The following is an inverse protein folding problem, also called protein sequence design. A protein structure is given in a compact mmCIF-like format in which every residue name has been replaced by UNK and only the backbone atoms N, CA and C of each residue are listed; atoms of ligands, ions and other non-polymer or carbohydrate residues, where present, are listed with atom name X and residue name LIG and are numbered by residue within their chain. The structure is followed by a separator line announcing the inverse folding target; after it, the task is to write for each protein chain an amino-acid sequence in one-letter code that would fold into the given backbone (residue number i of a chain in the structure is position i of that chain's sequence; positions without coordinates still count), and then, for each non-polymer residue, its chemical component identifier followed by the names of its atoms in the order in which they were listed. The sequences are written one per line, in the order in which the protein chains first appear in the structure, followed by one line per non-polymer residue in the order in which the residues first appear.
data_IF_923232454285
#
_entry.id   IF_923232454285
#
_cell.length_a   1.000
_cell.length_b   1.000
_cell.length_c   1.000
_cell.angle_alpha   90.00
_cell.angle_beta   90.00
_cell.angle_gamma   90.00
#
_symmetry.space_group_name_H-M   'P 1'
#
loop_
_entity.id
_entity.type
_entity.pdbx_description
1 polymer ?
#
# COMPACT_ATOMS: atom_id res chain seq x y z
N UNK A 1 12.83 -7.42 14.21
CA UNK A 1 12.94 -7.78 12.43
C UNK A 1 12.49 -6.27 12.07
N UNK A 2 13.43 -6.03 10.74
CA UNK A 2 13.51 -4.85 9.57
C UNK A 2 12.08 -5.28 8.74
N UNK A 3 11.33 -4.75 7.92
CA UNK A 3 10.54 -5.11 7.50
C UNK A 3 10.10 -4.23 5.76
N UNK A 4 10.00 -4.85 4.72
CA UNK A 4 9.91 -3.98 3.52
C UNK A 4 8.44 -4.47 2.62
N UNK A 5 8.10 -3.61 2.20
CA UNK A 5 6.68 -3.27 2.02
C UNK A 5 6.36 -3.00 0.38
N UNK A 6 5.98 -4.14 -0.43
CA UNK A 6 5.50 -3.68 -1.87
C UNK A 6 4.24 -3.78 -2.34
N UNK A 7 3.97 -2.57 -3.19
CA UNK A 7 2.31 -3.20 -3.65
C UNK A 7 2.46 -3.52 -5.38
N UNK A 8 1.26 -3.80 -5.60
CA UNK A 8 0.80 -4.36 -6.99
C UNK A 8 -0.51 -3.75 -7.52
N UNK A 9 -0.82 -3.10 -8.35
CA UNK A 9 -1.66 -2.72 -8.73
C UNK A 9 -2.18 -3.73 -10.27
N UNK A 10 -3.38 -4.28 -10.28
CA UNK A 10 -3.73 -5.13 -11.52
C UNK A 10 -5.31 -4.55 -11.81
N UNK A 11 -5.24 -4.23 -13.01
CA UNK A 11 -6.23 -4.19 -14.01
C UNK A 11 -6.60 -4.72 -15.02
N UNK A 12 -6.30 -6.26 -14.99
CA UNK A 12 -6.44 -7.54 -15.56
C UNK A 12 -5.13 -7.78 -16.09
N UNK A 13 -4.81 -9.06 -16.47
CA UNK A 13 -4.31 -10.41 -15.31
C UNK A 13 -3.07 -10.46 -15.10
N UNK A 14 -2.41 -9.22 -15.23
CA UNK A 14 -0.45 -9.56 -14.43
C UNK A 14 -0.56 -8.39 -14.05
N UNK A 15 -0.13 -8.31 -12.23
CA UNK A 15 0.11 -7.22 -11.36
C UNK A 15 0.95 -6.20 -11.99
N UNK A 16 0.82 -4.96 -12.08
CA UNK A 16 2.36 -4.58 -12.35
C UNK A 16 2.93 -3.58 -10.87
N UNK A 17 4.11 -3.65 -10.82
CA UNK A 17 4.55 -3.21 -9.40
C UNK A 17 4.20 -1.63 -9.32
N UNK A 18 3.81 -1.53 -8.07
CA UNK A 18 3.36 -0.16 -7.57
C UNK A 18 5.04 0.64 -7.04
N UNK A 19 5.62 1.58 -7.69
CA UNK A 19 6.54 2.86 -7.48
C UNK A 19 6.43 2.88 -5.65
N UNK A 20 6.33 2.02 -4.94
CA UNK A 20 6.62 2.87 -3.27
C UNK A 20 7.59 3.77 -2.58
N UNK A 21 8.40 4.09 -3.32
CA UNK A 21 9.42 4.88 -3.24
C UNK A 21 10.02 4.73 -1.59
N UNK A 22 10.02 5.83 -0.88
CA UNK A 22 10.40 5.83 0.61
C UNK A 22 9.59 4.93 1.69
N UNK A 23 8.46 4.74 0.76
CA UNK A 23 6.91 3.79 1.97
C UNK A 23 7.49 2.14 1.22
N UNK A 24 8.21 1.75 0.61
CA UNK A 24 9.09 0.32 0.65
C UNK A 24 9.28 0.35 2.58
N UNK A 25 9.80 0.90 3.05
CA UNK A 25 10.11 0.66 4.51
C UNK A 25 9.28 0.95 5.12
N UNK A 26 8.78 -0.63 5.43
CA UNK A 26 7.68 -0.68 6.49
C UNK A 26 7.45 -0.26 7.61
N UNK A 27 8.95 -0.17 8.31
CA UNK A 27 9.37 0.07 9.54
C UNK A 27 9.47 1.62 9.99
N UNK A 28 9.33 2.35 9.02
CA UNK A 28 9.22 3.88 8.75
C UNK A 28 7.95 4.42 8.99
N UNK A 29 6.75 3.57 8.69
CA UNK A 29 4.90 3.68 8.56
C UNK A 29 4.49 3.01 9.87
N UNK A 30 5.30 2.52 10.51
CA UNK A 30 4.87 2.19 12.29
C UNK A 30 4.19 3.21 12.84
N UNK A 31 3.28 3.07 13.46
CA UNK A 31 2.92 4.09 14.49
C UNK A 31 3.10 4.65 15.89
N UNK A 32 3.37 3.21 16.50
CA UNK A 32 3.44 3.20 18.29
C UNK A 32 5.15 2.81 17.95
N UNK A 33 5.31 1.55 17.22
CA UNK A 33 6.62 1.32 17.27
C UNK A 33 7.48 1.15 16.51
N UNK A 34 9.09 1.46 16.75
CA UNK A 34 10.32 1.27 15.69
C UNK A 34 10.94 -0.46 15.57
N UNK A 35 11.09 -0.31 14.38
CA UNK A 35 11.72 -1.85 14.49
C UNK A 35 13.38 -1.84 15.19
N UNK A 36 13.58 -3.08 15.63
CA UNK A 36 12.93 -4.15 15.46
C UNK A 36 11.56 -4.74 16.13
N UNK A 37 10.60 -5.17 15.43
CA UNK A 37 9.62 -5.53 15.77
C UNK A 37 9.59 -6.74 16.19
N UNK A 38 9.44 -7.38 17.50
CA UNK A 38 9.11 -8.50 18.43
C UNK A 38 8.10 -8.91 18.27
N UNK A 39 8.06 -10.85 18.20
CA UNK A 39 6.83 -11.68 17.83
C UNK A 39 5.87 -11.58 19.14
N UNK A 40 4.98 -11.11 18.60
CA UNK A 40 3.26 -11.62 19.27
C UNK A 40 3.55 -9.96 20.09
N UNK A 41 3.55 -9.23 19.58
CA UNK A 41 3.28 -7.60 19.56
C UNK A 41 2.17 -7.36 18.66
N UNK A 42 1.12 -6.70 18.75
CA UNK A 42 0.06 -5.90 17.95
C UNK A 42 0.82 -4.63 17.34
N UNK A 43 0.84 -4.46 16.28
CA UNK A 43 1.31 -2.98 15.66
C UNK A 43 0.34 -2.47 14.60
N UNK A 44 0.60 -1.33 14.39
CA UNK A 44 -0.31 -0.64 14.11
C UNK A 44 0.20 0.15 12.68
N UNK A 45 0.07 0.16 11.49
CA UNK A 45 0.56 0.72 10.38
C UNK A 45 -0.13 1.39 9.25
N UNK A 46 0.31 2.97 9.29
CA UNK A 46 -0.29 3.38 8.14
C UNK A 46 0.09 4.05 7.10
N UNK A 47 -0.63 3.90 6.05
CA UNK A 47 0.00 3.91 4.65
C UNK A 47 -0.70 4.72 3.46
N UNK A 48 -0.27 6.06 3.45
CA UNK A 48 -0.88 7.03 2.61
C UNK A 48 -0.48 6.76 1.26
N UNK A 49 -0.75 6.53 0.28
CA UNK A 49 -0.38 6.75 -0.83
C UNK A 49 -1.31 7.70 -1.67
N UNK A 50 -0.80 8.41 -2.82
CA UNK A 50 -0.79 9.53 -4.03
C UNK A 50 -1.12 8.56 -5.19
N UNK A 51 -2.24 8.61 -5.42
CA UNK A 51 -2.89 7.85 -6.56
C UNK A 51 -2.65 9.36 -8.25
N UNK A 52 -1.42 9.18 -8.89
CA UNK A 52 -1.52 9.95 -9.80
C UNK A 52 -2.89 9.60 -11.10
N UNK A 53 -3.49 10.86 -11.22
CA UNK A 53 -4.87 10.41 -12.19
C UNK A 53 -3.83 10.26 -13.76
N UNK A 54 -2.78 10.37 -14.07
CA UNK A 54 -2.04 9.89 -14.97
C UNK A 54 -1.62 8.57 -15.48
N UNK A 55 -1.94 8.18 -14.71
CA UNK A 55 -1.34 6.54 -14.60
C UNK A 55 -2.81 5.72 -14.33
N UNK A 56 -3.87 6.26 -14.45
CA UNK A 56 -5.43 5.15 -13.86
C UNK A 56 -6.60 5.75 -15.02
N UNK A 57 -7.20 4.70 -15.71
CA UNK A 57 -8.34 4.55 -16.23
C UNK A 57 -9.19 5.12 -15.40
N UNK A 58 -10.21 5.99 -15.58
CA UNK A 58 -11.43 6.26 -14.66
C UNK A 58 -12.41 5.21 -15.49
N UNK A 59 -12.97 5.11 -14.01
CA UNK A 59 -14.33 4.55 -14.05
C UNK A 59 -13.83 2.57 -13.91
N UNK A 60 -13.05 2.26 -13.97
CA UNK A 60 -11.85 1.47 -13.82
C UNK A 60 -12.01 0.62 -12.50
N UNK A 61 -12.35 -0.82 -12.27
CA UNK A 61 -12.23 -1.81 -11.13
C UNK A 61 -10.68 -2.11 -11.19
N UNK A 62 -10.27 -1.87 -10.06
CA UNK A 62 -8.54 -2.62 -9.76
C UNK A 62 -8.60 -3.24 -8.31
N UNK A 63 -7.38 -3.77 -8.39
CA UNK A 63 -7.21 -4.29 -6.97
C UNK A 63 -5.36 -3.97 -7.03
N UNK A 64 -5.80 -3.27 -5.30
CA UNK A 64 -4.59 -3.47 -4.68
C UNK A 64 -4.05 -4.55 -4.03
N UNK A 65 -2.87 -5.17 -4.60
CA UNK A 65 -2.26 -6.41 -3.79
C UNK A 65 -1.11 -5.51 -2.43
N UNK A 66 -1.09 -5.78 -1.54
CA UNK A 66 -0.32 -5.20 -0.77
C UNK A 66 0.53 -6.18 0.56
N UNK A 67 1.78 -6.32 0.18
CA UNK A 67 2.59 -7.43 1.18
C UNK A 67 3.59 -6.67 1.72
N UNK A 68 3.85 -6.67 3.13
CA UNK A 68 4.75 -6.62 3.80
C UNK A 68 5.72 -7.88 4.76
N UNK A 69 6.76 -7.87 4.08
CA UNK A 69 7.99 -9.48 4.78
C UNK A 69 8.65 -8.78 5.08
N UNK A 70 9.43 -9.83 6.12
CA UNK A 70 10.40 -9.60 7.06
C UNK A 70 11.60 -9.57 6.18
N UNK A 71 12.83 -9.47 7.09
CA UNK A 71 14.30 -9.24 6.43
C UNK A 71 14.74 -10.69 5.73
N UNK A 72 14.19 -11.87 6.06
CA UNK A 72 14.47 -13.21 5.60
C UNK A 72 13.21 -13.60 4.48
N UNK A 73 12.99 -12.46 4.20
CA UNK A 73 11.46 -12.41 2.66
C UNK A 73 10.25 -12.94 3.04
N UNK A 74 10.30 -13.71 4.52
CA UNK A 74 8.88 -14.65 5.10
C UNK A 74 7.85 -13.58 5.17
N UNK A 75 6.66 -14.00 4.62
CA UNK A 75 5.24 -12.98 4.55
C UNK A 75 4.72 -12.77 6.06
N UNK A 76 4.47 -11.69 6.38
CA UNK A 76 4.03 -10.97 7.24
C UNK A 76 2.71 -10.17 7.02
N UNK A 77 2.28 -9.82 6.02
CA UNK A 77 0.98 -9.26 5.51
C UNK A 77 0.72 -9.75 4.16
N UNK A 78 -0.07 -10.04 3.41
CA UNK A 78 -0.25 -9.89 2.13
C UNK A 78 -2.27 -10.00 2.30
N UNK A 79 -2.20 -8.67 1.57
CA UNK A 79 -3.62 -8.17 1.60
C UNK A 79 -4.00 -7.64 0.07
N UNK A 80 -5.28 -8.42 -0.04
CA UNK A 80 -5.74 -7.74 -1.92
C UNK A 80 -7.34 -7.13 -1.59
N UNK A 81 -6.80 -5.61 -1.55
CA UNK A 81 -8.15 -4.78 -1.48
C UNK A 81 -8.96 -4.46 -3.10
N UNK A 82 -9.76 -4.43 -3.45
CA UNK A 82 -10.61 -4.29 -4.75
C UNK A 82 -10.89 -2.70 -4.67
N UNK A 83 -10.60 -1.72 -5.53
CA UNK A 83 -10.99 -0.68 -5.49
C UNK A 83 -11.76 -0.10 -6.93
N UNK A 84 -11.86 1.49 -7.01
CA UNK A 84 -13.50 1.26 -8.13
C UNK A 84 -12.59 2.82 -8.32
N UNK A 85 -11.76 3.58 -9.50
CA UNK A 85 -11.18 4.36 -9.86
C UNK A 85 -12.71 5.20 -10.03
N UNK A 86 -12.83 6.86 -9.72
CA UNK A 86 -14.07 7.13 -9.84
C UNK A 86 -13.46 9.12 -10.26
N UNK A 87 -14.33 9.54 -11.02
CA UNK A 87 -13.65 10.96 -11.49
C UNK A 87 -13.85 11.85 -10.65
N UNK A 88 -12.56 12.53 -10.59
CA UNK A 88 -12.69 14.02 -9.31
C UNK A 88 -13.99 14.47 -9.16
N UNK A 89 -14.20 14.59 -8.17
CA UNK A 89 -15.71 15.66 -7.77
C UNK A 89 -15.16 16.74 -7.48
N UNK A 90 -15.89 17.28 -7.70
CA UNK A 90 -15.25 19.36 -7.29
C UNK A 90 -15.59 19.26 -5.43
N UNK A 91 -16.78 18.36 -5.00
CA UNK A 91 -16.64 18.64 -3.36
C UNK A 91 -16.29 17.79 -2.62
N UNK A 92 -15.01 17.04 -3.84
CA UNK A 92 -13.88 15.85 -2.49
C UNK A 92 -12.36 16.59 -2.43
N UNK A 93 -12.22 17.67 -3.74
CA UNK A 93 -11.14 19.06 -3.47
C UNK A 93 -11.06 20.17 -2.25
N UNK A 94 -12.29 19.99 -1.60
CA UNK A 94 -12.03 21.06 -0.86
C UNK A 94 -11.66 20.60 0.62
N UNK A 95 -11.99 19.50 0.98
CA UNK A 95 -11.66 19.30 2.59
C UNK A 95 -9.79 18.80 2.87
N UNK A 96 -8.84 19.73 1.81
CA UNK A 96 -8.15 19.98 1.93
C UNK A 96 -7.54 20.90 2.02
#
# INVERSE_FOLDING_TARGET
MNTLATAFVGIIPVPVPFPMGHLSAACDLLLDISCPVAKGHTINYELNIFMEPSVMLLNTRANVEFRIVDQDNQPLICIDVPFHIVPANSTMLAEN
#
